data_IF_305996087131
#
_entry.id   IF_305996087131
#
_cell.length_a   1.000
_cell.length_b   1.000
_cell.length_c   1.000
_cell.angle_alpha   90.00
_cell.angle_beta   90.00
_cell.angle_gamma   90.00
#
_symmetry.space_group_name_H-M   'P 1'
#
loop_
_entity.id
_entity.type
_entity.pdbx_description
1 polymer ?
#
# COMPACT_ATOMS: atom_id res chain seq x y z
N UNK A 1 -15.45 -2.37 -32.47
CA UNK A 1 -15.72 -2.72 -30.91
C UNK A 1 -17.94 -2.89 -30.96
N UNK A 2 -17.98 -3.75 -30.52
CA UNK A 2 -19.55 -4.17 -30.00
C UNK A 2 -19.93 -3.07 -28.57
N UNK A 3 -20.99 -2.85 -28.74
CA UNK A 3 -21.57 -1.87 -27.69
C UNK A 3 -21.20 -3.40 -26.15
N UNK A 4 -21.60 -4.11 -26.50
CA UNK A 4 -21.15 -5.34 -25.09
C UNK A 4 -19.44 -4.97 -24.52
N UNK A 5 -18.30 -4.89 -25.86
CA UNK A 5 -17.24 -5.15 -25.88
C UNK A 5 -17.19 -3.19 -24.78
N UNK A 6 -17.48 -2.54 -25.30
CA UNK A 6 -16.94 -0.94 -24.59
C UNK A 6 -17.85 -0.92 -22.86
N UNK A 7 -18.83 -1.56 -22.81
CA UNK A 7 -19.42 -2.32 -21.52
C UNK A 7 -18.83 -2.76 -20.72
N UNK A 8 -17.83 -4.11 -20.99
CA UNK A 8 -16.74 -4.82 -20.61
C UNK A 8 -15.56 -4.28 -20.53
N UNK A 9 -15.33 -3.16 -21.10
CA UNK A 9 -14.26 -2.55 -21.04
C UNK A 9 -14.50 -1.32 -19.38
N UNK A 10 -15.78 -1.05 -19.80
CA UNK A 10 -16.33 -0.28 -18.64
C UNK A 10 -16.16 -0.97 -16.86
N UNK A 11 -16.57 -2.01 -17.49
CA UNK A 11 -16.51 -3.13 -15.83
C UNK A 11 -15.32 -2.61 -15.36
N UNK A 12 -14.34 -3.64 -15.94
CA UNK A 12 -12.93 -3.48 -16.18
C UNK A 12 -11.86 -2.44 -15.46
N UNK A 13 -12.27 -1.12 -16.20
CA UNK A 13 -11.98 0.33 -16.04
C UNK A 13 -12.35 0.70 -14.51
N UNK A 14 -13.78 0.65 -14.52
CA UNK A 14 -14.04 0.81 -12.97
C UNK A 14 -14.02 -0.05 -12.00
N UNK A 15 -13.49 -1.22 -11.63
CA UNK A 15 -12.83 -2.27 -10.82
C UNK A 15 -11.42 -1.24 -10.94
N UNK A 16 -10.43 -1.46 -11.72
CA UNK A 16 -9.12 -0.69 -11.74
C UNK A 16 -9.27 0.68 -10.63
N UNK A 17 -10.08 1.41 -11.02
CA UNK A 17 -10.44 3.00 -10.69
C UNK A 17 -10.52 2.60 -8.67
N UNK A 18 -11.48 1.76 -8.93
CA UNK A 18 -11.50 1.55 -7.59
C UNK A 18 -10.77 0.82 -6.75
N UNK A 19 -9.62 -0.18 -7.35
CA UNK A 19 -8.43 -0.70 -7.08
C UNK A 19 -7.55 0.44 -6.33
N UNK A 20 -7.65 1.43 -7.24
CA UNK A 20 -6.32 2.70 -7.05
C UNK A 20 -7.13 3.68 -5.90
N UNK A 21 -8.17 4.01 -6.09
CA UNK A 21 -8.87 4.59 -4.80
C UNK A 21 -8.71 3.99 -3.38
N UNK A 22 -9.20 2.73 -3.56
CA UNK A 22 -8.72 2.02 -2.17
C UNK A 22 -7.13 2.00 -1.76
N UNK A 23 -6.39 2.07 -2.79
CA UNK A 23 -4.48 2.20 -2.59
C UNK A 23 -4.45 3.89 -1.42
N UNK A 24 -5.00 4.80 -2.32
CA UNK A 24 -5.11 6.11 -1.95
C UNK A 24 -5.44 6.07 -0.53
N UNK A 25 -6.70 5.65 -0.30
CA UNK A 25 -7.48 5.68 1.08
C UNK A 25 -6.93 5.08 1.99
N UNK A 26 -5.83 4.03 2.10
CA UNK A 26 -5.08 3.07 2.65
C UNK A 26 -3.79 3.91 3.14
N UNK A 27 -2.93 4.91 2.12
CA UNK A 27 -2.15 5.70 2.46
C UNK A 27 -2.53 6.92 3.46
N UNK A 28 -3.65 7.37 3.25
CA UNK A 28 -4.40 8.60 3.95
C UNK A 28 -4.86 7.96 5.44
N UNK A 29 -5.24 6.83 5.32
CA UNK A 29 -5.67 6.56 7.11
C UNK A 29 -4.09 5.99 7.71
N UNK A 30 -2.83 5.70 6.76
CA UNK A 30 -1.90 5.33 7.78
C UNK A 30 -1.31 6.71 8.52
N UNK A 31 -1.38 7.40 7.12
CA UNK A 31 -0.50 9.05 7.63
C UNK A 31 -1.45 9.35 9.10
N UNK A 32 -2.68 9.29 9.21
CA UNK A 32 -3.54 10.01 9.97
C UNK A 32 -3.25 9.39 11.20
N UNK A 33 -3.31 7.32 11.14
CA UNK A 33 -3.01 6.80 12.86
C UNK A 33 -1.36 7.31 13.33
N UNK A 34 -0.58 7.37 12.08
CA UNK A 34 1.06 7.46 12.68
C UNK A 34 0.67 8.59 13.10
N UNK A 35 0.49 10.10 12.95
CA UNK A 35 0.25 11.61 12.98
C UNK A 35 -0.45 11.52 14.90
N UNK A 36 -1.47 10.58 14.62
CA UNK A 36 -2.15 10.53 16.10
C UNK A 36 -1.36 10.01 17.33
N UNK A 37 -0.34 8.64 16.47
CA UNK A 37 0.36 8.21 17.85
C UNK A 37 1.42 9.00 17.99
N UNK A 38 1.87 9.64 16.77
CA UNK A 38 3.38 10.75 17.35
C UNK A 38 2.39 11.68 18.11
N UNK A 39 1.56 12.69 17.90
CA UNK A 39 0.74 13.41 18.92
C UNK A 39 0.98 12.77 20.25
N UNK A 40 0.00 11.71 20.55
CA UNK A 40 0.15 11.05 22.13
C UNK A 40 1.42 10.55 22.57
N UNK A 41 2.38 10.43 21.55
CA UNK A 41 4.11 10.21 21.88
C UNK A 41 4.49 12.02 22.88
N UNK A 42 4.51 12.90 21.78
CA UNK A 42 4.34 14.30 22.55
C UNK A 42 3.88 14.66 23.56
N UNK A 43 2.41 14.37 23.58
CA UNK A 43 2.09 14.68 25.27
C UNK A 43 2.40 13.76 26.06
N UNK A 44 2.90 12.27 25.92
CA UNK A 44 3.02 11.30 27.42
C UNK A 44 4.56 11.61 27.18
N UNK A 45 4.99 11.60 26.65
CA UNK A 45 6.98 11.60 26.14
C UNK A 45 7.30 9.62 26.86
N UNK A 46 5.65 8.88 26.38
CA UNK A 46 6.05 7.33 26.45
C UNK A 46 6.89 7.09 25.00
N UNK A 47 7.61 6.13 25.02
CA UNK A 47 8.02 5.39 23.79
C UNK A 47 7.83 4.44 23.17
N UNK A 48 6.86 3.83 24.30
CA UNK A 48 5.86 2.69 23.70
C UNK A 48 4.90 3.56 22.83
N UNK A 49 4.36 4.09 22.65
CA UNK A 49 3.35 4.81 21.31
C UNK A 49 4.15 4.60 19.82
N UNK A 50 5.63 4.81 19.86
CA UNK A 50 6.33 5.06 18.81
C UNK A 50 6.84 3.31 18.86
N UNK A 51 6.93 2.53 19.49
CA UNK A 51 6.71 1.18 19.29
C UNK A 51 5.33 0.56 18.55
N UNK A 52 4.77 1.10 18.97
CA UNK A 52 2.69 0.57 18.12
C UNK A 52 2.83 1.34 17.03
N UNK A 53 3.51 1.84 16.41
CA UNK A 53 3.20 2.75 15.34
C UNK A 53 3.90 2.09 14.50
N UNK A 54 4.93 1.20 14.57
CA UNK A 54 5.11 -0.38 13.46
C UNK A 54 4.16 -0.67 13.12
N UNK A 55 3.24 -1.23 13.94
CA UNK A 55 2.14 -2.03 13.59
C UNK A 55 1.13 -2.06 12.64
N UNK A 56 0.60 -0.35 12.55
CA UNK A 56 0.14 -0.05 11.42
C UNK A 56 0.72 0.31 10.10
N UNK A 57 2.16 0.99 10.53
CA UNK A 57 3.26 1.26 8.97
C UNK A 57 2.96 0.11 7.84
N UNK A 58 3.36 -1.65 9.08
CA UNK A 58 3.82 -2.71 8.06
C UNK A 58 1.91 -3.05 8.07
N UNK A 59 1.28 -3.06 8.31
CA UNK A 59 0.08 -3.44 8.07
C UNK A 59 -0.80 -2.86 6.68
N UNK A 60 -0.25 -1.54 6.77
CA UNK A 60 -0.68 -0.47 5.65
C UNK A 60 -0.22 -0.71 4.27
N UNK A 61 1.08 -1.32 4.44
CA UNK A 61 2.07 -1.21 3.43
C UNK A 61 1.54 -2.64 2.77
N UNK A 62 1.57 -3.97 3.66
CA UNK A 62 0.83 -5.06 3.16
C UNK A 62 -0.22 -5.03 1.89
N UNK A 63 -1.14 -4.24 2.44
CA UNK A 63 -2.69 -3.85 1.89
C UNK A 63 -2.48 -2.83 0.79
N UNK A 64 -1.73 -1.95 0.84
CA UNK A 64 -1.50 -1.12 -0.50
C UNK A 64 -1.05 -2.05 -1.06
N UNK A 65 -0.08 -3.08 -1.07
CA UNK A 65 1.08 -4.17 -1.73
C UNK A 65 0.01 -4.46 -2.51
N UNK A 66 -1.22 -5.18 -1.80
CA UNK A 66 -2.37 -5.87 -2.72
C UNK A 66 -2.83 -5.43 -3.40
N UNK A 67 -3.89 -3.73 -2.73
CA UNK A 67 -4.56 -3.31 -4.01
C UNK A 67 -3.52 -2.77 -4.92
N UNK A 68 -2.42 -2.75 -5.19
CA UNK A 68 -1.84 -2.71 -6.01
C UNK A 68 -1.43 -3.77 -7.04
N UNK A 69 -1.00 -4.90 -6.54
CA UNK A 69 -1.11 -6.12 -7.41
C UNK A 69 -2.55 -6.34 -8.22
N UNK A 70 -3.19 -6.59 -7.36
CA UNK A 70 -4.63 -6.57 -8.38
C UNK A 70 -4.99 -5.13 -9.09
N UNK A 71 -4.66 -4.11 -8.90
CA UNK A 71 -4.68 -3.10 -9.89
C UNK A 71 -4.00 -3.65 -11.29
N UNK A 72 -2.82 -3.94 -11.13
CA UNK A 72 -2.04 -4.43 -11.95
C UNK A 72 -2.76 -5.97 -12.68
N UNK A 73 -2.75 -6.77 -12.06
CA UNK A 73 -3.79 -7.76 -12.82
C UNK A 73 -5.14 -7.21 -13.38
N UNK A 74 -5.73 -6.40 -13.15
CA UNK A 74 -6.75 -6.13 -13.59
C UNK A 74 -6.60 -4.79 -15.20
N UNK A 75 -5.58 -3.98 -15.62
CA UNK A 75 -4.79 -3.75 -15.70
C UNK A 75 -4.26 -4.49 -17.43
N UNK A 76 -4.00 -5.56 -17.07
CA UNK A 76 -3.22 -6.78 -17.97
C UNK A 76 -4.82 -7.60 -18.39
N UNK A 77 -6.01 -7.32 -17.70
CA UNK A 77 -6.63 -7.69 -18.26
C UNK A 77 -7.73 -6.89 -19.18
N UNK A 78 -7.79 -5.91 -18.81
CA UNK A 78 -7.88 -4.69 -19.88
C UNK A 78 -7.22 -4.67 -21.25
N UNK A 79 -5.93 -5.10 -21.37
CA UNK A 79 -5.20 -4.70 -22.19
C UNK A 79 -5.22 -5.80 -23.24
N UNK A 80 -5.72 -7.21 -22.49
CA UNK A 80 -5.88 -8.10 -23.51
C UNK A 80 -7.45 -8.24 -23.96
N UNK A 81 -8.54 -7.72 -23.22
CA UNK A 81 -9.48 -7.41 -23.55
C UNK A 81 -9.76 -6.54 -24.59
N UNK A 82 -8.88 -5.35 -24.97
CA UNK A 82 -8.92 -4.47 -26.26
C UNK A 82 -8.24 -5.32 -26.80
N UNK A 83 -7.28 -6.20 -26.94
CA UNK A 83 -6.68 -6.85 -27.84
C UNK A 83 -7.70 -8.07 -28.55
N UNK A 84 -8.78 -7.87 -27.89
CA UNK A 84 -10.04 -9.14 -28.61
C UNK A 84 -9.78 -10.55 -27.55
N UNK A 85 -8.42 -10.37 -26.84
CA UNK A 85 -7.94 -12.07 -26.41
C UNK A 85 -9.07 -12.67 -25.42
N UNK A 86 -10.05 -11.60 -24.68
CA UNK A 86 -10.80 -12.22 -23.67
C UNK A 86 -12.40 -12.60 -24.12
N UNK A 87 -13.11 -13.60 -23.69
CA UNK A 87 -14.33 -13.25 -23.97
C UNK A 87 -15.21 -12.45 -22.97
N UNK A 88 -16.26 -11.83 -23.88
CA UNK A 88 -16.95 -10.37 -22.71
C UNK A 88 -17.69 -10.82 -22.19
N UNK A 89 -17.62 -9.86 -20.65
CA UNK A 89 -17.42 -10.19 -19.65
C UNK A 89 -16.82 -11.05 -18.49
N UNK A 90 -15.70 -11.42 -19.19
CA UNK A 90 -15.17 -12.48 -18.36
C UNK A 90 -13.82 -11.64 -17.26
N UNK A 91 -13.97 -11.62 -16.04
CA UNK A 91 -13.55 -10.74 -15.16
C UNK A 91 -12.36 -11.57 -14.08
N UNK A 92 -11.75 -12.81 -14.78
CA UNK A 92 -11.15 -13.87 -14.73
C UNK A 92 -9.63 -13.24 -14.39
N UNK A 93 -9.07 -13.01 -13.21
CA UNK A 93 -7.63 -12.48 -13.01
C UNK A 93 -6.45 -13.98 -12.77
N UNK A 94 -7.16 -15.25 -12.47
CA UNK A 94 -6.25 -16.63 -11.93
C UNK A 94 -4.48 -16.39 -13.23
N UNK A 95 -5.33 -15.93 -14.75
CA UNK A 95 -4.19 -16.09 -15.50
C UNK A 95 -3.25 -15.23 -15.26
N UNK A 96 -3.05 -13.97 -14.59
CA UNK A 96 -2.22 -13.24 -14.71
C UNK A 96 -1.28 -13.27 -13.44
N UNK A 97 -1.51 -14.77 -12.39
CA UNK A 97 -0.48 -14.94 -11.49
C UNK A 97 0.75 -15.14 -12.21
N UNK A 98 1.82 -14.21 -13.08
CA UNK A 98 3.07 -13.84 -13.00
C UNK A 98 3.82 -13.20 -12.57
N UNK A 99 5.35 -13.67 -12.43
CA UNK A 99 6.27 -12.53 -11.89
C UNK A 99 5.77 -11.30 -11.78
N UNK A 100 5.54 -11.18 -13.01
CA UNK A 100 5.27 -9.46 -13.47
C UNK A 100 4.13 -8.72 -12.62
N UNK A 101 2.68 -9.71 -12.49
CA UNK A 101 1.82 -9.72 -10.98
C UNK A 101 1.76 -9.88 -9.88
N UNK A 102 3.55 -9.86 -9.53
CA UNK A 102 3.60 -10.90 -8.22
C UNK A 102 3.08 -9.71 -6.91
N UNK A 103 2.74 -10.48 -5.96
CA UNK A 103 2.88 -9.70 -4.15
C UNK A 103 4.01 -9.04 -4.44
N UNK A 104 5.68 -9.72 -4.37
CA UNK A 104 6.61 -8.84 -4.00
C UNK A 104 7.00 -7.82 -5.04
N UNK A 105 6.68 -8.29 -6.49
CA UNK A 105 7.20 -7.07 -7.68
C UNK A 105 6.04 -5.72 -6.89
N UNK A 106 4.85 -5.91 -6.47
CA UNK A 106 4.18 -4.97 -6.04
C UNK A 106 4.76 -3.92 -4.72
N UNK A 107 4.83 -4.98 -3.52
CA UNK A 107 5.51 -4.65 -2.47
C UNK A 107 6.80 -3.80 -2.83
N UNK A 108 7.81 -4.08 -3.31
CA UNK A 108 8.86 -3.32 -4.09
C UNK A 108 8.98 -2.61 -4.80
N UNK A 109 7.36 -1.81 -5.27
CA UNK A 109 7.38 -1.24 -6.16
C UNK A 109 7.74 0.67 -5.65
N UNK A 110 8.17 0.94 -6.76
CA UNK A 110 8.46 2.54 -7.12
C UNK A 110 7.60 3.40 -6.01
N UNK A 111 6.63 3.25 -6.16
CA UNK A 111 5.22 4.09 -5.63
C UNK A 111 5.55 3.67 -3.85
N UNK A 112 5.21 2.46 -3.99
CA UNK A 112 4.97 2.20 -2.09
C UNK A 112 6.22 2.38 -1.31
N UNK A 113 7.46 1.54 -1.53
CA UNK A 113 8.43 1.06 -0.68
C UNK A 113 8.98 2.94 -0.60
N UNK A 114 9.07 3.60 -1.04
CA UNK A 114 9.34 5.07 -0.93
C UNK A 114 8.71 5.77 0.68
N UNK A 115 7.91 5.42 0.36
CA UNK A 115 6.69 6.46 0.81
C UNK A 115 6.99 5.23 2.54
N UNK A 116 6.54 3.82 2.48
CA UNK A 116 6.31 3.44 3.63
C UNK A 116 7.79 3.70 3.38
N UNK A 117 9.22 3.06 3.18
CA UNK A 117 10.34 2.85 3.68
C UNK A 117 10.28 4.45 4.96
N UNK A 118 10.48 5.44 3.88
CA UNK A 118 10.68 6.55 4.71
C UNK A 118 10.10 6.70 6.47
N UNK A 119 8.89 6.34 5.86
CA UNK A 119 7.66 6.64 7.28
C UNK A 119 8.61 5.53 8.41
N UNK A 120 8.83 3.98 8.00
CA UNK A 120 9.60 3.27 8.95
C UNK A 120 10.99 3.65 9.23
N UNK A 121 12.12 4.35 8.26
CA UNK A 121 13.20 5.02 8.76
C UNK A 121 13.23 6.22 9.73
N UNK A 122 12.27 6.92 9.47
CA UNK A 122 12.06 8.39 10.50
C UNK A 122 11.86 7.83 11.78
N UNK A 123 10.82 6.77 12.02
CA UNK A 123 9.89 6.26 12.74
C UNK A 123 11.50 5.78 13.85
N UNK A 124 12.12 4.65 13.17
CA UNK A 124 13.21 4.39 13.58
C UNK A 124 14.44 5.12 14.02
N UNK A 125 14.70 5.89 12.97
CA UNK A 125 15.91 7.12 13.56
C UNK A 125 15.37 7.56 14.90
N UNK A 126 13.95 7.92 15.00
CA UNK A 126 13.25 8.64 16.69
C UNK A 126 13.49 8.26 17.41
N UNK A 127 13.39 6.81 17.30
CA UNK A 127 13.05 5.90 18.31
C UNK A 127 14.81 5.24 18.95
N UNK A 128 15.80 5.61 18.21
CA UNK A 128 17.09 5.47 18.51
C UNK A 128 17.76 6.61 18.69
N UNK A 129 17.54 7.77 18.58
CA UNK A 129 17.82 8.90 19.39
C UNK A 129 17.16 8.88 21.14
N UNK A 130 15.91 8.31 21.31
CA UNK A 130 15.39 8.47 22.36
C UNK A 130 16.30 7.71 23.12
N UNK A 131 16.64 6.52 22.90
CA UNK A 131 17.19 5.06 23.78
C UNK A 131 18.08 5.93 23.48
N UNK A 132 19.22 6.59 23.11
CA UNK A 132 20.27 7.08 23.34
C UNK A 132 20.23 7.82 24.15
N UNK A 133 19.57 8.68 24.20
CA UNK A 133 19.42 10.12 25.19
C UNK A 133 19.00 9.36 26.56
N UNK A 134 18.28 7.97 26.57
CA UNK A 134 17.81 7.48 28.18
C UNK A 134 19.17 6.94 28.49
N UNK A 135 19.29 6.24 27.89
CA UNK A 135 20.88 5.73 28.11
C UNK A 135 21.93 6.41 28.62
N UNK A 136 22.25 7.58 28.18
CA UNK A 136 22.98 8.73 28.24
C UNK A 136 22.81 9.45 29.70
N UNK A 137 21.32 9.48 30.09
CA UNK A 137 21.07 9.82 31.38
C UNK A 137 20.85 9.44 32.71
N UNK A 138 21.57 7.90 32.57
CA UNK A 138 21.87 6.79 32.94
C UNK A 138 22.60 6.35 33.24
N UNK A 139 23.47 6.92 32.50
CA UNK A 139 25.38 6.97 32.73
C UNK A 139 25.92 8.49 33.49
N UNK A 140 25.08 9.30 33.52
CA UNK A 140 25.78 10.95 34.13
C UNK A 140 25.07 10.57 35.76
#
# INVERSE_FOLDING_TARGET
>A
MTSEQLKHLDYIQSTINRMADNSFKVKGWMVTLISALMALYVNTEKISFLLVAFIPMFVFWFLDAYYLQQERKFRGLYDDAVAGNVRCFSMTISTYDTFKYSFTSSFWSKTICPLYGTMVLLNFILLLILLFKEYSCCCN
#
